data_IF_179364832705
#
_entry.id   IF_179364832705
#
_cell.length_a   1.000
_cell.length_b   1.000
_cell.length_c   1.000
_cell.angle_alpha   90.00
_cell.angle_beta   90.00
_cell.angle_gamma   90.00
#
_symmetry.space_group_name_H-M   'P 1'
#
loop_
_entity.id
_entity.type
_entity.pdbx_description
1 polymer ?
#
# COMPACT_ATOMS: atom_id res chain seq x y z
N UNK A 1 -21.35 -8.27 20.52
CA UNK A 1 -22.13 -7.81 19.19
C UNK A 1 -22.93 -8.78 18.88
N UNK A 2 -23.50 -7.57 17.81
CA UNK A 2 -24.78 -8.12 16.88
C UNK A 2 -24.50 -8.99 15.57
N UNK A 3 -23.35 -9.34 15.30
CA UNK A 3 -22.94 -10.10 13.94
C UNK A 3 -21.00 -10.37 13.48
N UNK A 4 -21.16 -10.44 12.52
CA UNK A 4 -19.72 -10.86 11.51
C UNK A 4 -18.95 -9.77 11.81
N UNK A 5 -17.79 -10.31 11.48
CA UNK A 5 -16.42 -9.47 11.03
C UNK A 5 -16.33 -9.13 9.87
N UNK A 6 -15.66 -8.07 9.45
CA UNK A 6 -15.38 -7.66 8.10
C UNK A 6 -14.36 -6.29 8.67
N UNK A 7 -14.18 -5.71 6.84
CA UNK A 7 -12.93 -4.42 7.33
C UNK A 7 -14.17 -3.33 6.37
N UNK A 8 -13.81 -2.41 7.37
CA UNK A 8 -15.29 -1.36 7.47
C UNK A 8 -15.16 -0.32 6.35
N UNK A 9 -13.93 0.21 6.35
CA UNK A 9 -13.47 1.38 5.31
C UNK A 9 -11.64 1.77 6.03
N UNK A 10 -11.10 2.12 5.29
CA UNK A 10 -9.59 2.99 5.55
C UNK A 10 -9.45 4.10 5.04
N UNK A 11 -8.98 5.29 5.96
CA UNK A 11 -8.56 6.81 5.14
C UNK A 11 -7.11 6.76 6.10
N UNK A 12 -6.35 7.42 4.74
CA UNK A 12 -5.18 7.99 4.67
C UNK A 12 -4.95 9.05 3.83
N UNK A 13 -3.53 9.31 4.04
CA UNK A 13 -3.11 10.79 3.43
C UNK A 13 -3.24 10.05 1.50
N UNK A 14 -3.39 10.99 0.61
CA UNK A 14 -3.65 10.63 -0.85
C UNK A 14 -2.14 10.71 -1.59
N UNK A 15 -1.19 11.06 -1.22
CA UNK A 15 0.11 11.68 -1.13
C UNK A 15 0.76 10.59 -1.96
N UNK A 16 0.50 9.21 -1.79
CA UNK A 16 1.69 8.70 -2.93
C UNK A 16 1.01 8.41 -4.35
N UNK A 17 -0.24 9.51 -4.86
CA UNK A 17 -0.46 9.48 -6.57
C UNK A 17 0.32 10.63 -6.61
N UNK A 18 1.09 10.63 -7.71
CA UNK A 18 2.44 11.77 -8.25
C UNK A 18 1.50 12.60 -9.13
N UNK A 19 0.35 12.13 -9.09
CA UNK A 19 -0.33 13.40 -10.16
C UNK A 19 -1.99 13.56 -9.35
N UNK A 20 -1.68 13.80 -7.67
CA UNK A 20 -3.36 13.94 -6.58
C UNK A 20 -2.87 15.82 -6.49
N UNK A 21 -3.75 16.02 -6.92
CA UNK A 21 -4.29 17.57 -5.95
C UNK A 21 -3.80 18.14 -4.57
N UNK A 22 -2.81 18.81 -4.81
CA UNK A 22 -2.14 19.44 -3.40
C UNK A 22 -3.40 19.13 -1.88
N UNK A 23 -4.43 20.01 -2.65
CA UNK A 23 -5.79 20.23 -1.26
C UNK A 23 -6.42 19.29 -1.11
N UNK A 24 -6.05 17.60 -1.72
CA UNK A 24 -7.17 16.43 -0.72
C UNK A 24 -6.25 16.25 0.20
N UNK A 25 -6.14 16.39 1.30
CA UNK A 25 -5.04 16.03 2.58
C UNK A 25 -5.41 14.65 2.94
N UNK A 26 -6.59 13.61 2.70
CA UNK A 26 -6.74 12.54 2.54
C UNK A 26 -7.48 11.88 1.19
N UNK A 27 -7.89 10.50 1.31
CA UNK A 27 -8.37 9.64 0.55
C UNK A 27 -8.89 8.56 1.30
N UNK A 28 -10.25 8.07 0.86
CA UNK A 28 -10.63 6.95 1.75
C UNK A 28 -10.55 6.21 0.37
N UNK A 29 -9.95 4.89 -0.01
CA UNK A 29 -9.58 3.95 -0.34
C UNK A 29 -10.77 2.40 0.00
N UNK A 30 -10.71 1.77 -1.14
CA UNK A 30 -11.48 0.05 -0.59
C UNK A 30 -9.86 -0.45 -0.44
N UNK A 31 -9.06 -0.19 -0.43
CA UNK A 31 -7.53 -0.85 0.35
C UNK A 31 -7.76 -1.72 1.64
N UNK A 32 -7.37 -3.01 1.98
CA UNK A 32 -7.65 -3.31 2.90
C UNK A 32 -7.15 -2.86 4.05
N UNK A 33 -5.55 -2.82 3.53
CA UNK A 33 -4.82 -1.52 4.18
C UNK A 33 -3.90 -0.69 3.41
N UNK A 34 -3.34 0.34 4.77
CA UNK A 34 -2.82 1.34 3.74
C UNK A 34 -1.19 0.88 4.36
N UNK A 35 -0.71 0.28 3.24
CA UNK A 35 0.91 0.31 3.26
C UNK A 35 1.45 1.06 2.57
N UNK A 36 2.83 2.09 3.35
CA UNK A 36 3.17 3.26 2.95
C UNK A 36 4.75 2.67 3.19
N UNK A 37 5.83 3.43 2.28
CA UNK A 37 7.19 3.81 3.25
C UNK A 37 7.15 4.80 3.91
N UNK A 38 7.88 4.83 4.90
CA UNK A 38 8.78 6.21 5.61
C UNK A 38 9.96 6.40 4.47
N UNK A 39 10.97 6.98 3.71
CA UNK A 39 12.03 6.77 3.52
C UNK A 39 13.29 7.76 4.59
N UNK A 40 12.16 8.48 5.19
CA UNK A 40 13.26 9.28 6.40
C UNK A 40 13.25 8.27 7.17
N UNK A 41 12.89 7.30 7.45
CA UNK A 41 12.90 6.51 9.36
C UNK A 41 13.64 4.97 8.39
N UNK A 42 14.42 4.50 9.10
CA UNK A 42 14.86 3.44 9.38
C UNK A 42 14.19 2.21 9.21
N UNK A 43 13.99 1.42 8.77
CA UNK A 43 13.15 -0.01 8.79
C UNK A 43 11.94 0.55 9.37
N UNK A 44 11.09 1.75 8.80
CA UNK A 44 10.11 1.81 9.08
C UNK A 44 8.81 1.23 7.85
N UNK A 45 7.57 0.65 8.42
CA UNK A 45 6.74 0.56 7.56
C UNK A 45 5.69 1.09 8.21
N UNK A 46 4.90 2.16 6.77
CA UNK A 46 3.91 2.64 7.46
C UNK A 46 2.61 2.13 7.45
N UNK A 47 1.73 1.55 8.54
CA UNK A 47 0.17 1.29 8.31
C UNK A 47 -0.80 2.78 8.47
N UNK A 48 -1.69 3.05 7.65
CA UNK A 48 -2.38 4.01 7.87
C UNK A 48 -3.77 3.28 8.78
N UNK A 49 -4.58 4.13 9.20
CA UNK A 49 -5.62 3.95 10.22
C UNK A 49 -6.18 2.57 9.90
N UNK A 50 -6.55 1.38 10.41
CA UNK A 50 -7.33 0.40 10.02
C UNK A 50 -8.85 0.98 10.67
N UNK A 51 -9.73 0.61 10.00
CA UNK A 51 -11.11 0.43 10.80
C UNK A 51 -11.53 -0.81 10.05
N UNK A 52 -11.99 -1.73 11.39
CA UNK A 52 -12.45 -3.12 11.04
C UNK A 52 -13.71 -3.46 11.99
N UNK A 53 -14.35 -4.46 11.49
CA UNK A 53 -15.77 -4.94 13.04
C UNK A 53 -15.19 -6.33 13.03
N UNK A 54 -15.24 -6.13 14.21
CA UNK A 54 -14.96 -7.69 15.39
C UNK A 54 -16.07 -7.90 16.23
N UNK A 55 -16.52 -9.24 15.55
CA UNK A 55 -17.65 -9.45 16.49
C UNK A 55 -18.43 -8.64 16.41
N UNK A 56 -18.96 -7.52 15.17
CA UNK A 56 -19.86 -6.96 15.39
C UNK A 56 -19.48 -5.80 16.29
N UNK A 57 -18.13 -5.42 16.86
CA UNK A 57 -17.78 -4.02 17.24
C UNK A 57 -17.10 -3.50 16.76
N UNK A 58 -17.02 -2.31 16.40
CA UNK A 58 -16.09 -0.95 14.86
C UNK A 58 -15.08 -0.95 16.36
N UNK A 59 -13.78 -1.44 15.66
CA UNK A 59 -12.66 -0.74 15.99
C UNK A 59 -11.99 0.07 15.39
N UNK A 60 -11.17 1.36 15.10
CA UNK A 60 -10.67 1.95 14.48
C UNK A 60 -8.79 2.14 15.04
N UNK A 61 -7.84 1.91 14.32
CA UNK A 61 -6.86 1.91 15.05
C UNK A 61 -6.39 3.54 15.02
N UNK A 62 -5.18 4.02 15.99
CA UNK A 62 -4.31 4.93 15.23
C UNK A 62 -3.64 4.78 13.76
N UNK A 63 -3.34 6.01 13.43
CA UNK A 63 -2.13 5.25 12.37
C UNK A 63 -0.87 4.25 12.86
N UNK A 64 -0.64 3.45 12.23
CA UNK A 64 0.53 2.66 13.14
C UNK A 64 1.46 2.65 11.95
N UNK A 65 2.62 2.86 12.89
CA UNK A 65 4.07 2.91 11.86
C UNK A 65 5.02 1.63 13.20
N UNK A 66 4.75 0.44 13.16
CA UNK A 66 5.06 -0.36 14.17
C UNK A 66 6.45 -0.67 14.07
N UNK A 67 6.76 -0.66 14.98
CA UNK A 67 8.42 -2.04 15.37
C UNK A 67 7.72 -3.46 15.07
N UNK A 68 8.10 -3.73 13.87
CA UNK A 68 7.62 -5.41 13.49
C UNK A 68 8.25 -6.32 14.81
N UNK A 69 7.29 -6.54 15.75
CA UNK A 69 7.82 -7.41 16.53
C UNK A 69 6.93 -8.58 17.08
N UNK A 70 7.96 -9.60 17.04
CA UNK A 70 6.54 -11.10 17.06
C UNK A 70 5.89 -11.25 18.41
N UNK A 71 5.38 -12.17 18.21
CA UNK A 71 4.18 -12.98 19.44
C UNK A 71 4.85 -12.84 20.58
N UNK A 72 6.36 -13.40 20.94
CA UNK A 72 7.45 -13.72 22.39
C UNK A 72 7.98 -12.09 22.29
N UNK A 73 7.60 -10.74 21.27
CA UNK A 73 8.52 -10.08 21.70
C UNK A 73 9.86 -9.26 21.10
N UNK A 74 10.32 -10.32 20.17
CA UNK A 74 11.48 -10.10 19.56
C UNK A 74 11.18 -9.13 18.25
N UNK A 75 12.04 -8.49 18.06
CA UNK A 75 12.34 -7.36 17.78
C UNK A 75 12.45 -8.02 15.75
N UNK A 76 11.62 -8.40 14.69
CA UNK A 76 11.90 -8.71 13.26
C UNK A 76 12.89 -7.40 12.54
N UNK A 77 13.97 -8.00 12.70
CA UNK A 77 15.29 -7.07 12.04
C UNK A 77 14.64 -7.71 10.25
N UNK A 78 15.24 -6.07 9.34
CA UNK A 78 15.01 -7.32 8.13
C UNK A 78 16.49 -8.07 8.01
N UNK A 79 16.52 -8.70 7.27
CA UNK A 79 17.48 -10.26 6.43
C UNK A 79 18.52 -9.19 6.22
N UNK A 80 20.22 -9.79 6.78
CA UNK A 80 21.07 -9.10 6.18
C UNK A 80 21.30 -8.92 5.07
N UNK A 81 22.15 -7.72 4.32
CA UNK A 81 22.78 -7.70 3.05
C UNK A 81 23.62 -8.78 2.77
N UNK A 82 23.71 -9.01 1.61
CA UNK A 82 25.22 -9.98 1.48
C UNK A 82 25.99 -9.62 1.00
N UNK A 83 27.59 -10.06 1.39
CA UNK A 83 28.46 -9.91 1.50
C UNK A 83 28.65 -9.19 0.46
N UNK A 84 28.80 -9.82 -0.26
CA UNK A 84 29.07 -9.17 -1.88
C UNK A 84 28.16 -7.94 -2.73
N UNK A 85 27.67 -7.38 -2.25
CA UNK A 85 26.60 -6.77 -2.09
C UNK A 85 26.74 -5.42 -1.49
N UNK A 86 27.64 -5.91 -0.44
CA UNK A 86 27.95 -4.56 0.61
C UNK A 86 29.81 -4.08 0.15
N UNK A 87 30.26 -5.46 -0.34
CA UNK A 87 31.44 -4.82 -1.15
C UNK A 87 31.34 -3.84 -2.23
N UNK A 88 30.10 -3.72 -3.13
CA UNK A 88 30.40 -2.42 -3.87
C UNK A 88 29.89 -1.53 -3.73
N UNK A 89 30.24 -0.13 -4.49
CA UNK A 89 29.58 0.87 -4.82
C UNK A 89 28.30 1.14 -4.11
N UNK A 90 28.32 2.11 -3.50
CA UNK A 90 26.69 2.64 -2.90
C UNK A 90 25.44 2.59 -4.31
N UNK A 91 26.13 3.44 -4.95
CA UNK A 91 25.55 4.28 -6.05
C UNK A 91 24.89 5.44 -5.65
N UNK A 92 24.86 5.85 -4.44
CA UNK A 92 24.40 7.19 -4.13
C UNK A 92 26.24 8.35 -3.92
N UNK A 93 25.46 9.21 -4.61
CA UNK A 93 26.86 10.30 -4.53
C UNK A 93 25.93 11.93 -4.16
N UNK A 94 26.27 12.94 -3.28
CA UNK A 94 26.31 14.21 -2.91
C UNK A 94 27.49 14.78 -3.76
N UNK A 95 26.05 15.63 -4.98
CA UNK A 95 26.60 16.38 -6.03
C UNK A 95 27.19 18.10 -5.09
N UNK A 96 27.95 18.65 -5.42
CA UNK A 96 28.50 20.03 -4.72
C UNK A 96 27.62 20.97 -4.41
N UNK A 97 26.51 21.24 -5.32
CA UNK A 97 25.04 21.69 -4.84
C UNK A 97 23.95 21.20 -3.78
N UNK A 98 24.11 20.07 -3.47
CA UNK A 98 23.48 19.46 -2.13
C UNK A 98 22.65 18.78 -2.75
N UNK A 99 22.52 18.11 -3.98
CA UNK A 99 21.52 17.41 -4.90
C UNK A 99 21.67 15.96 -4.96
N UNK A 100 21.11 14.69 -4.47
CA UNK A 100 22.06 13.79 -4.23
C UNK A 100 21.56 12.84 -6.38
N UNK A 101 22.56 12.24 -6.41
CA UNK A 101 22.47 11.32 -7.62
C UNK A 101 22.36 10.10 -6.86
N UNK A 102 21.60 9.06 -7.83
CA UNK A 102 21.62 7.40 -7.40
C UNK A 102 21.88 6.64 -8.79
N UNK A 103 23.35 6.31 -8.72
CA UNK A 103 22.88 5.57 -10.19
C UNK A 103 22.34 3.99 -9.82
N UNK A 104 21.35 3.74 -10.29
CA UNK A 104 20.40 2.38 -10.00
C UNK A 104 20.74 1.77 -11.39
N UNK A 105 21.78 2.21 -12.39
CA UNK A 105 22.15 1.58 -13.38
C UNK A 105 23.33 0.48 -13.63
N UNK A 106 24.63 1.36 -13.05
CA UNK A 106 25.55 0.25 -12.72
C UNK A 106 25.57 -0.57 -11.81
N UNK A 107 26.68 -1.58 -11.69
CA UNK A 107 26.83 -2.73 -9.98
C UNK A 107 26.73 -2.20 -9.34
N UNK A 108 25.91 -1.73 -8.33
CA UNK A 108 25.69 -0.87 -7.23
C UNK A 108 24.56 -1.56 -6.31
N UNK A 109 24.98 -0.83 -4.96
CA UNK A 109 24.19 -1.28 -3.74
C UNK A 109 22.85 -0.65 -3.96
N UNK A 110 22.73 0.28 -4.70
CA UNK A 110 21.40 1.28 -5.24
C UNK A 110 20.40 0.34 -6.09
N UNK A 111 21.30 -0.47 -7.69
CA UNK A 111 20.86 -1.14 -8.35
C UNK A 111 20.34 -2.53 -7.57
N UNK A 112 21.08 -2.83 -7.00
CA UNK A 112 20.16 -4.45 -5.60
C UNK A 112 19.13 -3.93 -5.49
N UNK A 113 19.35 -2.95 -4.08
CA UNK A 113 18.09 -2.91 -3.74
C UNK A 113 16.75 -2.25 -4.75
N UNK A 114 16.78 -1.67 -5.45
CA UNK A 114 15.88 -1.39 -6.63
C UNK A 114 15.55 -2.93 -7.36
N UNK A 115 16.19 -3.78 -7.41
CA UNK A 115 15.67 -5.47 -8.02
C UNK A 115 15.60 -6.56 -7.14
N UNK A 116 15.61 -6.27 -5.62
CA UNK A 116 14.99 -6.90 -4.76
C UNK A 116 14.23 -7.68 -4.95
N UNK A 117 12.99 -7.23 -5.34
CA UNK A 117 11.89 -8.11 -5.76
C UNK A 117 11.53 -8.68 -6.90
N UNK A 118 12.71 -8.51 -7.65
CA UNK A 118 12.53 -9.04 -8.96
C UNK A 118 14.16 -9.89 -8.79
N UNK A 119 14.79 -9.66 -9.02
CA UNK A 119 16.07 -10.67 -9.17
C UNK A 119 16.91 -11.21 -7.55
N UNK A 120 16.64 -11.06 -6.52
CA UNK A 120 16.77 -11.75 -5.52
C UNK A 120 15.61 -12.22 -4.71
N UNK A 121 15.13 -12.60 -4.58
CA UNK A 121 14.09 -12.91 -4.06
C UNK A 121 14.31 -13.88 -2.88
N UNK A 122 15.59 -15.01 -2.66
CA UNK A 122 15.80 -15.12 -1.88
C UNK A 122 16.60 -14.06 -0.58
N UNK A 123 16.81 -13.22 -0.92
CA UNK A 123 17.13 -12.57 -0.03
C UNK A 123 16.26 -11.54 0.49
N UNK A 124 14.59 -12.07 0.63
CA UNK A 124 13.38 -11.63 0.80
C UNK A 124 13.37 -12.23 2.04
N UNK A 125 12.38 -11.39 2.96
CA UNK A 125 11.45 -12.23 3.94
C UNK A 125 10.00 -11.70 3.76
N UNK A 126 9.33 -12.31 3.48
CA UNK A 126 7.73 -11.93 3.95
C UNK A 126 7.14 -12.18 5.14
N UNK A 127 6.74 -11.13 6.20
CA UNK A 127 6.55 -10.81 7.01
C UNK A 127 4.77 -10.67 7.17
N UNK A 128 3.72 -11.16 7.88
CA UNK A 128 2.91 -11.55 8.16
C UNK A 128 2.21 -9.87 9.12
N UNK A 129 1.77 -8.76 9.14
CA UNK A 129 1.42 -8.01 10.53
C UNK A 129 0.06 -8.60 9.99
N UNK A 130 -0.19 -8.55 11.76
CA UNK A 130 -1.60 -9.20 12.27
C UNK A 130 -2.06 -8.61 13.48
N UNK A 131 -3.46 -7.93 13.46
CA UNK A 131 -3.68 -7.09 14.51
C UNK A 131 -4.60 -8.24 15.07
N UNK A 132 -4.08 -8.44 16.69
CA UNK A 132 -4.80 -8.87 17.95
C UNK A 132 -5.74 -8.13 18.41
N UNK A 133 -6.88 -8.20 18.31
CA UNK A 133 -8.36 -7.50 19.62
C UNK A 133 -8.63 -8.77 20.44
N UNK A 134 -9.14 -7.69 21.76
CA UNK A 134 -9.64 -8.44 22.36
C UNK A 134 -10.73 -7.45 23.22
N UNK A 135 -11.61 -7.43 24.29
CA UNK A 135 -11.96 -7.06 24.97
C UNK A 135 -10.70 -7.09 27.05
N UNK A 136 -11.11 -5.82 27.11
CA UNK A 136 -9.81 -5.37 28.12
C UNK A 136 -11.03 -5.01 29.17
N UNK A 137 -10.85 -5.16 30.11
CA UNK A 137 -11.84 -4.66 31.42
C UNK A 137 -11.44 -3.65 31.64
N UNK A 138 -12.40 -2.58 31.96
CA UNK A 138 -12.08 -0.64 32.10
C UNK A 138 -11.88 -0.75 33.09
N UNK A 139 -11.06 -0.14 34.19
CA UNK A 139 -10.53 -0.08 35.16
C UNK A 139 -12.22 1.07 35.65
N UNK A 140 -12.35 1.00 37.18
CA UNK A 140 -13.96 1.84 37.68
C UNK A 140 -12.73 3.61 37.26
N UNK A 141 -11.65 4.08 37.41
CA UNK A 141 -11.23 5.25 36.70
C UNK A 141 -11.61 5.71 35.07
N UNK A 142 -12.20 4.97 34.56
CA UNK A 142 -11.93 4.85 32.83
C UNK A 142 -10.86 4.86 32.52
N UNK A 143 -9.31 4.74 32.57
CA UNK A 143 -8.36 4.69 32.14
C UNK A 143 -8.19 3.50 31.04
N UNK A 144 -7.80 4.22 29.82
CA UNK A 144 -7.17 2.95 28.87
C UNK A 144 -5.78 2.83 29.21
N UNK A 145 -5.49 1.23 29.03
CA UNK A 145 -4.18 0.47 29.24
C UNK A 145 -4.20 0.57 27.02
N UNK A 146 -2.91 0.88 26.60
CA UNK A 146 -2.33 1.20 25.31
C UNK A 146 -1.36 0.31 25.27
N UNK A 147 -1.66 -0.80 24.49
CA UNK A 147 0.11 -1.87 24.15
C UNK A 147 0.19 -1.29 22.45
N UNK A 148 -0.07 0.26 21.95
CA UNK A 148 0.47 0.28 20.46
C UNK A 148 1.63 0.72 20.32
N UNK A 149 2.24 -0.47 19.83
CA UNK A 149 4.14 -0.58 19.50
C UNK A 149 4.42 0.26 18.35
N UNK A 150 4.03 1.66 18.29
CA UNK A 150 4.47 2.74 17.33
C UNK A 150 5.56 3.91 17.61
N UNK A 151 6.34 3.81 17.12
CA UNK A 151 7.29 5.03 16.97
C UNK A 151 6.94 6.40 16.73
N UNK A 152 6.23 6.43 16.00
CA UNK A 152 5.58 7.91 15.54
C UNK A 152 4.65 8.39 16.53
N UNK A 153 3.24 6.85 16.33
CA UNK A 153 2.02 7.30 17.34
C UNK A 153 1.89 7.04 18.45
N UNK A 154 0.75 7.52 19.17
CA UNK A 154 0.19 7.30 20.48
C UNK A 154 -1.29 7.28 20.40
N UNK A 155 -1.90 6.88 21.73
CA UNK A 155 -3.15 7.51 21.95
C UNK A 155 -3.03 8.89 22.30
N UNK A 156 -4.23 9.61 21.59
CA UNK A 156 -4.45 10.82 22.00
C UNK A 156 -5.33 11.23 23.56
N UNK A 157 -5.60 9.98 24.30
CA UNK A 157 -6.36 9.87 25.60
C UNK A 157 -5.99 9.15 26.36
N UNK A 158 -6.00 9.52 27.53
CA UNK A 158 -5.43 8.29 28.56
C UNK A 158 -6.79 7.88 29.45
N UNK A 159 -7.98 8.06 28.85
CA UNK A 159 -9.76 7.12 29.33
C UNK A 159 -10.25 7.33 28.44
N UNK A 160 -11.16 6.28 28.19
CA UNK A 160 -12.20 5.92 27.49
C UNK A 160 -13.22 6.84 26.77
N UNK A 161 -13.78 7.80 28.18
CA UNK A 161 -14.48 8.80 27.28
C UNK A 161 -14.17 10.26 26.89
N UNK A 162 -12.95 10.21 26.99
CA UNK A 162 -12.25 11.43 26.30
C UNK A 162 -11.75 10.81 24.49
N UNK A 163 -11.13 9.62 24.56
CA UNK A 163 -11.21 9.11 23.33
C UNK A 163 -12.39 8.67 22.37
N UNK A 164 -13.27 8.90 23.10
CA UNK A 164 -14.89 9.20 22.32
C UNK A 164 -15.12 10.31 21.87
N UNK A 165 -15.01 11.28 22.66
CA UNK A 165 -15.16 12.88 22.14
C UNK A 165 -14.14 13.06 21.31
N UNK A 166 -12.90 12.78 21.24
CA UNK A 166 -12.18 13.70 20.45
C UNK A 166 -12.62 12.42 19.13
N UNK A 167 -12.68 11.29 18.42
CA UNK A 167 -13.71 10.78 17.90
C UNK A 167 -14.23 11.57 17.14
N UNK A 168 -15.63 11.52 17.99
CA UNK A 168 -16.96 12.31 17.88
C UNK A 168 -16.36 13.68 16.85
N UNK A 169 -15.40 14.14 17.85
CA UNK A 169 -15.05 15.73 16.99
C UNK A 169 -14.24 15.25 15.63
N UNK A 170 -13.10 14.22 15.52
CA UNK A 170 -12.98 14.24 14.20
C UNK A 170 -13.57 14.02 13.16
N UNK A 171 -15.13 12.83 13.30
CA UNK A 171 -16.23 12.35 12.41
C UNK A 171 -16.53 13.16 12.32
N UNK A 172 -17.25 14.41 12.97
CA UNK A 172 -17.93 15.28 12.56
C UNK A 172 -17.58 16.40 11.93
N UNK A 173 -16.88 17.19 12.45
CA UNK A 173 -15.45 17.93 12.05
C UNK A 173 -15.41 17.83 10.01
N UNK A 174 -15.41 16.65 9.96
CA UNK A 174 -14.55 15.93 8.69
C UNK A 174 -13.28 16.05 8.97
N UNK A 175 -12.10 16.69 10.32
CA UNK A 175 -10.30 16.81 10.05
C UNK A 175 -10.38 15.27 10.08
N UNK A 176 -8.82 15.47 9.81
CA UNK A 176 -7.42 14.57 10.63
C UNK A 176 -6.97 14.93 11.65
N UNK A 177 -6.51 14.38 12.44
CA UNK A 177 -5.36 15.35 13.40
C UNK A 177 -4.12 14.76 12.77
N UNK A 178 -3.60 15.74 13.04
CA UNK A 178 -2.06 15.97 12.42
C UNK A 178 -1.32 14.87 12.96
N UNK A 179 -1.16 14.92 14.19
CA UNK A 179 -0.09 13.52 14.72
C UNK A 179 -1.07 12.04 14.84
N UNK A 180 -1.94 12.05 13.62
CA UNK A 180 -3.07 10.66 13.41
C UNK A 180 -3.17 9.77 14.38
N UNK A 181 -3.12 10.31 15.90
CA UNK A 181 -3.19 9.52 17.01
C UNK A 181 -4.82 9.28 17.81
N UNK A 182 -5.39 9.06 16.40
CA UNK A 182 -6.74 8.96 17.08
C UNK A 182 -7.74 7.76 17.11
N UNK A 183 -7.46 6.99 17.56
CA UNK A 183 -8.58 5.74 17.51
C UNK A 183 -9.42 5.79 17.74
N UNK A 184 -10.37 4.63 17.52
CA UNK A 184 -11.60 4.30 18.38
C UNK A 184 -12.11 2.94 19.12
N UNK A 185 -12.11 3.26 20.09
CA UNK A 185 -12.69 2.09 20.82
C UNK A 185 -13.83 1.44 21.62
N UNK A 186 -14.40 1.45 21.36
CA UNK A 186 -16.03 1.02 22.01
C UNK A 186 -15.74 0.36 23.12
N UNK A 187 -16.50 1.10 24.46
CA UNK A 187 -16.96 0.81 25.72
C UNK A 187 -18.03 -0.68 25.61
N UNK A 188 -17.90 -1.32 26.29
CA UNK A 188 -19.19 -2.67 26.08
C UNK A 188 -19.53 -3.05 27.30
N UNK A 189 -20.41 -2.85 27.73
CA UNK A 189 -20.86 -3.67 29.39
C UNK A 189 -20.65 -5.38 29.04
N UNK A 190 -19.48 -5.87 29.68
CA UNK A 190 -19.40 -7.38 29.19
C UNK A 190 -20.16 -8.31 30.16
N UNK A 191 -20.80 -7.65 31.41
CA UNK A 191 -21.15 -8.55 32.40
C UNK A 191 -21.85 -7.73 33.08
N UNK A 192 -23.25 -8.57 33.68
CA UNK A 192 -24.27 -7.85 34.85
C UNK A 192 -24.05 -8.38 35.77
N UNK A 193 -23.28 -8.03 37.16
CA UNK A 193 -23.02 -8.65 38.42
C UNK A 193 -24.56 -8.88 38.88
N UNK A 194 -24.50 -10.35 40.15
CA UNK A 194 -25.85 -10.42 40.91
C UNK A 194 -26.78 -9.27 41.31
N UNK A 195 -25.76 -7.70 42.17
CA UNK A 195 -26.55 -6.58 42.19
C UNK A 195 -26.96 -6.18 41.54
N UNK A 196 -26.90 -6.09 40.27
CA UNK A 196 -26.94 -5.22 39.29
C UNK A 196 -26.43 -4.82 38.67
N UNK A 197 -25.12 -4.71 38.73
CA UNK A 197 -23.77 -3.71 38.72
C UNK A 197 -23.23 -4.16 36.89
N UNK A 198 -23.51 -3.13 36.02
CA UNK A 198 -22.79 -3.43 34.84
C UNK A 198 -21.44 -3.16 35.24
N UNK A 199 -20.62 -4.63 34.87
CA UNK A 199 -19.30 -4.24 34.76
C UNK A 199 -18.84 -4.15 33.27
N UNK A 200 -17.94 -3.03 32.75
CA UNK A 200 -17.18 -2.83 31.71
C UNK A 200 -15.98 -3.06 31.44
N UNK A 201 -16.47 -2.88 29.91
CA UNK A 201 -15.19 -3.35 29.10
C UNK A 201 -14.61 -2.52 27.89
N UNK A 202 -13.57 -2.53 26.99
CA UNK A 202 -13.34 -1.98 25.99
C UNK A 202 -12.55 -2.89 24.70
N UNK A 203 -12.65 -2.57 23.86
CA UNK A 203 -12.07 -3.05 22.58
C UNK A 203 -10.46 -2.57 22.50
N UNK A 204 -9.50 -3.55 23.25
CA UNK A 204 -8.20 -3.00 22.58
C UNK A 204 -7.24 -4.16 21.68
N UNK A 205 -6.20 -3.13 21.35
CA UNK A 205 -5.55 -4.11 20.14
C UNK A 205 -4.04 -3.93 20.34
N UNK A 206 -3.67 -5.00 19.79
CA UNK A 206 -1.82 -4.77 19.22
C UNK A 206 -1.29 -5.46 17.91
N UNK A 207 -0.49 -4.50 17.15
CA UNK A 207 0.31 -5.21 16.53
C UNK A 207 1.18 -5.73 16.15
N UNK A 208 1.61 -7.20 15.53
CA UNK A 208 2.05 -8.29 15.96
C UNK A 208 2.79 -8.29 14.00
N UNK A 209 3.97 -9.31 14.00
CA UNK A 209 4.88 -9.34 12.98
C UNK A 209 4.76 -11.06 13.39
N UNK A 210 5.27 -11.73 11.87
CA UNK A 210 5.54 -13.44 12.29
C UNK A 210 6.55 -13.09 10.70
N UNK A 211 7.35 -13.94 10.96
CA UNK A 211 8.00 -14.13 9.16
C UNK A 211 7.46 -15.52 8.83
N UNK A 212 6.63 -15.26 7.91
CA UNK A 212 5.89 -16.28 7.10
C UNK A 212 6.42 -17.09 6.11
N UNK A 213 7.83 -16.44 5.61
CA UNK A 213 8.18 -17.28 4.69
C UNK A 213 9.49 -16.64 3.75
N UNK A 214 9.91 -17.00 2.92
CA UNK A 214 10.74 -16.10 1.81
C UNK A 214 9.81 -15.67 0.69
N UNK A 215 9.75 -14.65 -0.31
CA UNK A 215 9.23 -14.67 -1.29
C UNK A 215 10.03 -15.75 -2.45
N UNK A 216 9.03 -16.25 -2.77
CA UNK A 216 9.57 -17.49 -3.88
C UNK A 216 8.84 -16.99 -5.52
N UNK A 217 9.47 -17.71 -6.71
CA UNK A 217 8.64 -17.09 -7.56
C UNK A 217 7.33 -18.02 -7.51
N UNK A 218 6.21 -17.22 -8.23
CA UNK A 218 5.16 -17.44 -8.27
C UNK A 218 4.63 -19.20 -8.73
N UNK A 219 4.57 -20.44 -7.86
CA UNK A 219 4.24 -21.59 -8.59
C UNK A 219 3.19 -21.49 -9.19
N UNK A 220 3.16 -21.89 -10.30
CA UNK A 220 1.86 -21.67 -11.53
C UNK A 220 1.29 -23.38 -10.94
N UNK A 221 0.44 -23.69 -9.89
CA UNK A 221 -0.15 -24.77 -10.02
C UNK A 221 -1.26 -24.96 -11.27
N UNK A 222 -0.82 -25.53 -12.08
CA UNK A 222 -1.74 -26.13 -13.19
C UNK A 222 -2.65 -27.26 -12.59
N UNK A 223 -2.49 -28.22 -12.38
CA UNK A 223 -3.37 -29.14 -11.84
C UNK A 223 -2.73 -29.17 -10.40
N UNK A 224 -4.05 -29.99 -9.78
CA UNK A 224 -4.21 -30.40 -8.09
C UNK A 224 -4.23 -32.19 -8.36
N UNK A 225 -3.45 -32.50 -7.34
CA UNK A 225 -3.57 -34.24 -7.37
C UNK A 225 -4.18 -33.96 -5.89
N UNK A 226 -4.97 -35.40 -5.24
CA UNK A 226 -5.36 -35.82 -4.48
C UNK A 226 -3.74 -36.20 -3.14
N UNK A 227 -4.35 -34.88 -2.15
CA UNK A 227 -3.11 -34.89 -1.47
C UNK A 227 -2.54 -33.62 -1.32
N UNK A 228 -2.72 -32.55 -2.22
CA UNK A 228 -1.88 -31.25 -2.88
C UNK A 228 -2.33 -30.79 -1.56
N UNK A 229 -1.89 -30.36 -0.57
CA UNK A 229 -2.15 -29.04 0.58
C UNK A 229 -1.77 -27.70 -0.11
N UNK A 230 -2.80 -26.74 -0.68
CA UNK A 230 -2.44 -25.72 -1.01
C UNK A 230 -2.38 -25.29 0.35
N UNK A 231 -1.34 -24.55 1.35
CA UNK A 231 -1.14 -23.97 2.07
C UNK A 231 -2.77 -23.02 2.59
N UNK A 232 -3.92 -24.10 3.75
CA UNK A 232 -4.83 -23.11 3.91
C UNK A 232 -4.18 -22.58 5.23
N UNK A 233 -3.98 -21.64 4.83
CA UNK A 233 -3.79 -20.17 5.80
C UNK A 233 -5.03 -19.76 6.30
N UNK A 234 -5.51 -20.95 7.34
CA UNK A 234 -7.21 -20.56 7.53
C UNK A 234 -7.06 -20.15 8.84
N UNK A 235 -6.82 -18.71 8.98
CA UNK A 235 -7.85 -17.48 9.79
C UNK A 235 -8.57 -17.48 9.29
N UNK A 236 -9.79 -17.38 10.42
CA UNK A 236 -11.27 -16.95 10.10
C UNK A 236 -11.12 -15.94 9.38
N UNK A 237 -10.69 -15.55 8.04
CA UNK A 237 -10.92 -13.84 7.41
C UNK A 237 -9.31 -13.39 7.88
N UNK A 238 -8.54 -13.88 7.25
CA UNK A 238 -7.22 -12.89 6.46
C UNK A 238 -7.71 -12.13 5.55
N UNK A 239 -8.43 -10.73 5.77
CA UNK A 239 -8.53 -10.03 3.95
C UNK A 239 -6.59 -9.45 3.83
N UNK A 240 -6.02 -10.78 3.46
CA UNK A 240 -4.80 -9.79 2.83
C UNK A 240 -5.13 -9.37 1.32
N UNK A 241 -5.40 -7.71 1.15
CA UNK A 241 -5.61 -7.09 0.25
C UNK A 241 -4.03 -6.37 0.19
N UNK A 242 -3.47 -6.39 -0.79
CA UNK A 242 -2.52 -5.84 -0.95
C UNK A 242 -2.84 -4.55 -1.47
N UNK A 243 -2.56 -3.28 -0.37
CA UNK A 243 -3.25 -2.27 -1.26
C UNK A 243 -2.38 -1.37 -1.95
N UNK A 244 -2.51 -1.98 -3.13
CA UNK A 244 -2.20 -1.36 -4.12
C UNK A 244 -3.31 -1.82 -5.32
N UNK A 245 -4.11 -1.40 -6.53
CA UNK A 245 -4.11 -0.76 -7.51
C UNK A 245 -2.17 -0.99 -8.02
N UNK A 246 -1.90 -2.31 -8.62
CA UNK A 246 -1.15 -2.80 -8.63
C UNK A 246 0.25 -1.07 -9.40
N UNK A 247 0.90 -0.92 -9.54
CA UNK A 247 2.17 0.04 -9.76
C UNK A 247 2.15 0.06 -11.24
N UNK A 248 1.84 0.84 -12.10
CA UNK A 248 2.41 0.74 -13.43
C UNK A 248 3.23 2.16 -13.61
N UNK A 249 4.42 1.55 -14.39
CA UNK A 249 5.75 2.35 -14.57
C UNK A 249 6.58 2.41 -16.04
N UNK A 250 6.89 3.79 -16.17
CA UNK A 250 7.46 4.05 -17.14
C UNK A 250 9.09 3.29 -17.03
N UNK A 251 9.32 2.20 -17.57
CA UNK A 251 10.98 1.14 -17.53
C UNK A 251 11.88 2.50 -17.67
N UNK A 252 11.60 3.69 -18.98
CA UNK A 252 12.50 4.75 -19.20
C UNK A 252 11.78 5.85 -18.95
N UNK A 253 12.44 7.12 -17.98
CA UNK A 253 12.28 8.16 -17.29
C UNK A 253 11.54 8.97 -19.49
N UNK A 254 11.06 9.92 -18.84
CA UNK A 254 10.73 10.98 -20.12
C UNK A 254 12.31 11.46 -20.26
N UNK A 255 12.28 11.43 -21.53
CA UNK A 255 13.80 12.65 -21.97
C UNK A 255 13.21 13.87 -21.56
N UNK A 256 14.53 15.23 -21.40
CA UNK A 256 14.51 16.11 -21.68
C UNK A 256 12.98 17.18 -22.34
N UNK A 257 13.44 16.61 -23.66
CA UNK A 257 12.62 16.69 -25.08
C UNK A 257 11.36 16.35 -24.73
N UNK A 258 10.82 15.25 -24.08
CA UNK A 258 9.45 14.75 -24.26
C UNK A 258 8.59 16.06 -23.22
N UNK A 259 9.31 16.20 -21.42
CA UNK A 259 8.98 17.09 -20.59
C UNK A 259 9.07 18.62 -20.94
N UNK A 260 9.90 19.19 -22.30
CA UNK A 260 9.62 20.37 -22.83
C UNK A 260 8.70 20.44 -23.76
N UNK A 261 8.36 19.34 -24.22
CA UNK A 261 7.30 19.45 -24.91
C UNK A 261 5.47 19.33 -24.33
N UNK A 262 5.67 18.43 -23.09
CA UNK A 262 4.27 18.58 -22.16
C UNK A 262 4.28 19.98 -21.75
N UNK A 263 5.26 20.45 -21.12
CA UNK A 263 5.78 22.01 -20.49
C UNK A 263 5.06 23.17 -21.67
N UNK A 264 5.28 22.48 -22.96
CA UNK A 264 4.89 23.51 -24.03
C UNK A 264 3.51 23.68 -24.52
N UNK A 265 2.52 23.00 -23.51
CA UNK A 265 1.34 22.36 -23.71
C UNK A 265 0.75 21.49 -24.81
N UNK A 266 2.24 20.33 -25.28
CA UNK A 266 1.30 19.46 -25.67
C UNK A 266 0.93 18.45 -25.02
N UNK A 267 0.14 17.32 -26.02
CA UNK A 267 0.01 16.36 -25.14
C UNK A 267 0.93 15.12 -25.52
N UNK A 268 1.09 13.89 -24.55
CA UNK A 268 1.97 12.88 -24.57
C UNK A 268 1.62 11.47 -24.41
N UNK A 269 1.13 10.81 -25.25
CA UNK A 269 0.42 9.54 -24.86
C UNK A 269 1.29 8.78 -25.15
N UNK A 270 1.29 7.75 -23.77
CA UNK A 270 2.14 6.77 -22.99
C UNK A 270 1.63 5.39 -22.87
N UNK A 271 2.24 4.22 -22.72
CA UNK A 271 1.94 3.31 -22.35
C UNK A 271 2.67 2.74 -21.67
N UNK A 272 2.10 2.59 -19.96
CA UNK A 272 2.66 2.52 -18.89
C UNK A 272 2.61 0.87 -18.75
N UNK A 273 3.58 0.19 -18.35
CA UNK A 273 3.89 -1.31 -18.08
C UNK A 273 3.73 -1.48 -16.55
N UNK A 274 3.02 -2.67 -15.83
CA UNK A 274 3.45 -3.08 -14.90
C UNK A 274 3.89 -4.81 -15.15
N UNK A 275 5.29 -4.69 -14.56
CA UNK A 275 6.09 -5.85 -14.40
C UNK A 275 6.54 -6.37 -15.97
N UNK A 276 6.99 -5.62 -17.15
CA UNK A 276 7.73 -5.92 -18.43
C UNK A 276 8.97 -6.25 -18.31
N UNK A 277 9.28 -6.44 -16.93
CA UNK A 277 10.78 -6.80 -17.03
C UNK A 277 10.92 -8.13 -17.54
N UNK A 278 11.88 -8.80 -18.64
CA UNK A 278 12.11 -9.59 -19.05
C UNK A 278 12.71 -11.04 -18.42
N UNK A 279 12.49 -10.54 -17.17
CA UNK A 279 12.92 -11.46 -15.79
C UNK A 279 11.55 -12.03 -15.38
N UNK A 280 10.41 -11.25 -14.95
CA UNK A 280 9.09 -12.10 -14.40
C UNK A 280 7.68 -11.58 -15.16
N UNK A 281 7.24 -12.50 -16.00
CA UNK A 281 6.34 -12.67 -17.31
C UNK A 281 5.01 -12.85 -16.65
N UNK A 282 4.65 -13.37 -15.47
CA UNK A 282 3.67 -14.16 -14.95
C UNK A 282 2.99 -12.98 -13.37
N UNK A 283 3.10 -12.12 -13.65
CA UNK A 283 2.15 -11.15 -12.59
C UNK A 283 1.32 -10.61 -13.73
N UNK A 284 0.18 -10.07 -12.95
CA UNK A 284 -1.42 -9.75 -13.60
C UNK A 284 -1.01 -8.38 -14.91
N UNK A 285 -0.60 -9.31 -15.99
CA UNK A 285 0.14 -8.75 -16.93
C UNK A 285 -0.77 -7.40 -17.31
N UNK A 286 -0.63 -6.41 -17.76
CA UNK A 286 -1.38 -5.45 -18.37
C UNK A 286 -0.75 -4.01 -18.70
N UNK A 287 -1.02 -3.44 -19.68
CA UNK A 287 -0.48 -1.88 -19.24
C UNK A 287 -1.79 -1.10 -19.56
N UNK A 288 -1.55 0.22 -19.69
CA UNK A 288 -2.57 1.32 -19.21
C UNK A 288 -2.13 2.08 -20.60
N UNK A 289 -2.80 3.06 -21.26
CA UNK A 289 -2.29 3.91 -22.27
C UNK A 289 -2.92 5.10 -21.59
N UNK A 290 -1.74 6.07 -20.73
CA UNK A 290 -2.47 7.54 -20.50
C UNK A 290 -2.41 8.82 -21.95
N UNK A 291 -2.99 9.54 -22.05
CA UNK A 291 -2.76 11.19 -22.22
C UNK A 291 -2.32 11.77 -21.06
N UNK A 292 -0.95 12.18 -21.02
CA UNK A 292 -0.28 13.35 -20.52
C UNK A 292 -0.02 14.79 -21.11
N UNK A 293 -0.25 15.77 -20.08
CA UNK A 293 -0.35 16.98 -20.06
C UNK A 293 0.31 17.54 -18.95
N UNK A 294 0.50 18.66 -19.65
CA UNK A 294 1.07 20.27 -18.27
C UNK A 294 -0.55 20.78 -18.49
N UNK A 295 -0.98 20.91 -16.88
CA UNK A 295 -1.82 21.69 -16.42
C UNK A 295 -1.33 23.28 -16.39
N UNK A 296 -0.05 23.45 -16.51
CA UNK A 296 0.67 24.89 -15.85
C UNK A 296 1.53 24.55 -14.28
N UNK A 297 1.03 23.95 -13.95
CA UNK A 297 1.82 23.28 -12.12
C UNK A 297 2.61 21.89 -12.34
N UNK A 298 1.64 20.73 -13.16
CA UNK A 298 1.80 19.41 -12.49
C UNK A 298 1.85 18.85 -13.68
N UNK A 299 2.19 17.15 -13.78
CA UNK A 299 1.98 16.50 -15.00
C UNK A 299 0.61 15.82 -14.52
N UNK A 300 -0.33 16.16 -15.47
CA UNK A 300 -1.67 15.85 -15.95
C UNK A 300 -1.80 14.00 -16.33
N UNK A 301 -2.41 12.73 -15.80
CA UNK A 301 -2.54 11.66 -16.55
C UNK A 301 -3.99 11.50 -17.23
N UNK A 302 -4.48 11.26 -18.02
CA UNK A 302 -5.77 11.01 -18.18
C UNK A 302 -5.62 9.33 -18.80
N UNK A 303 -6.20 8.30 -17.96
CA UNK A 303 -5.69 7.48 -18.54
C UNK A 303 -7.09 6.51 -19.69
N UNK A 304 -6.62 6.40 -20.88
CA UNK A 304 -7.95 6.31 -21.85
C UNK A 304 -8.00 5.02 -22.32
N UNK A 305 -6.83 3.85 -21.51
CA UNK A 305 -7.61 2.60 -22.19
C UNK A 305 -6.36 1.33 -21.38
N UNK A 306 -6.74 0.55 -21.63
CA UNK A 306 -5.84 -0.88 -21.23
C UNK A 306 -5.74 -2.11 -22.00
N UNK A 307 -4.64 -2.98 -21.94
CA UNK A 307 -4.17 -4.08 -22.99
C UNK A 307 -3.62 -4.90 -22.06
N UNK A 308 -4.08 -6.05 -22.61
CA UNK A 308 -3.58 -7.55 -21.93
C UNK A 308 -2.15 -8.03 -22.96
N UNK A 309 -1.05 -8.83 -22.54
CA UNK A 309 0.21 -8.85 -22.92
C UNK A 309 -0.31 -9.80 -24.17
N UNK A 310 -1.14 -10.99 -24.69
CA UNK A 310 -1.68 -11.62 -25.27
C UNK A 310 -2.59 -10.71 -26.55
N UNK A 311 -2.96 -9.33 -26.21
CA UNK A 311 -3.25 -8.41 -27.45
C UNK A 311 -2.75 -8.18 -27.98
N UNK A 312 -3.00 -7.73 -29.93
CA UNK A 312 -2.21 -7.61 -30.56
C UNK A 312 -1.55 -6.23 -29.88
N UNK A 313 -0.05 -5.99 -30.57
CA UNK A 313 0.70 -5.01 -30.47
C UNK A 313 -0.45 -3.55 -31.34
N UNK A 314 -0.44 -2.66 -30.07
CA UNK A 314 -1.03 -1.31 -30.29
C UNK A 314 -2.55 -1.50 -30.22
N UNK A 315 -3.09 -2.48 -30.12
CA UNK A 315 -4.53 -2.58 -29.67
C UNK A 315 -5.27 -2.70 -28.30
N UNK A 316 -5.89 -1.29 -27.56
CA UNK A 316 -6.36 -1.73 -26.32
C UNK A 316 -7.69 -1.43 -26.35
N UNK A 317 -8.18 -1.47 -25.38
CA UNK A 317 -9.57 -1.52 -24.82
C UNK A 317 -9.65 -0.04 -23.98
N UNK A 318 -10.79 0.62 -24.70
CA UNK A 318 -10.70 1.92 -24.30
C UNK A 318 -11.90 1.71 -22.72
N UNK A 319 -11.38 3.33 -21.78
CA UNK A 319 -11.61 3.01 -20.47
C UNK A 319 -12.50 4.20 -20.80
N UNK A 320 -12.06 5.46 -21.79
CA UNK A 320 -12.91 6.80 -21.69
C UNK A 320 -13.08 7.21 -23.41
N UNK A 321 -13.88 7.10 -24.23
CA UNK A 321 -13.28 7.82 -25.28
C UNK A 321 -12.56 6.93 -25.98
N UNK A 322 -13.08 7.25 -27.60
CA UNK A 322 -11.68 6.72 -28.61
C UNK A 322 -10.98 7.73 -29.23
N UNK A 323 -9.95 8.43 -28.55
CA UNK A 323 -9.08 9.40 -29.57
C UNK A 323 -8.34 8.78 -30.85
N UNK A 324 -8.35 9.73 -31.87
CA UNK A 324 -7.71 8.76 -32.88
C UNK A 324 -5.98 9.34 -32.48
N UNK A 325 -5.40 8.44 -31.40
CA UNK A 325 -3.83 8.37 -31.87
C UNK A 325 -2.81 8.03 -32.35
N UNK A 326 -2.25 8.99 -33.42
CA UNK A 326 -0.72 8.30 -34.62
C UNK A 326 0.12 7.30 -33.90
N UNK A 327 0.50 7.94 -32.97
CA UNK A 327 1.75 7.30 -32.21
C UNK A 327 1.68 6.97 -30.95
N UNK A 328 2.34 6.27 -30.07
CA UNK A 328 2.44 6.33 -28.43
C UNK A 328 3.83 5.74 -27.95
N UNK A 329 4.15 6.26 -26.98
CA UNK A 329 5.59 5.59 -26.28
C UNK A 329 5.30 4.52 -25.64
N UNK A 330 6.23 3.39 -25.70
CA UNK A 330 5.97 2.50 -24.86
C UNK A 330 6.84 2.81 -23.62
N UNK A 331 6.37 2.02 -22.63
CA UNK A 331 7.10 1.87 -21.55
C UNK A 331 8.88 1.97 -21.48
N UNK A 332 8.97 1.25 -22.39
CA UNK A 332 10.60 0.96 -22.90
C UNK A 332 11.08 1.76 -23.29
N UNK A 333 10.32 2.86 -23.88
CA UNK A 333 11.26 4.44 -24.75
C UNK A 333 10.84 4.35 -25.93
N UNK A 334 10.63 3.50 -26.43
CA UNK A 334 10.40 3.24 -27.75
C UNK A 334 8.98 3.62 -28.31
N UNK A 335 9.28 4.46 -29.67
CA UNK A 335 7.62 4.77 -30.36
C UNK A 335 6.75 3.31 -30.90
N UNK A 336 5.59 3.75 -30.85
CA UNK A 336 4.55 2.44 -31.51
C UNK A 336 3.97 3.22 -32.16
N UNK A 337 3.45 2.79 -32.94
CA UNK A 337 2.66 3.18 -34.20
C UNK A 337 0.81 3.75 -33.87
N UNK A 338 0.17 3.64 -34.93
CA UNK A 338 -1.24 4.06 -34.54
C UNK A 338 -2.00 3.11 -33.24
N UNK A 339 -2.81 3.67 -32.63
CA UNK A 339 -3.55 2.71 -31.36
C UNK A 339 -4.93 2.21 -32.02
N UNK A 340 -5.27 1.30 -32.26
CA UNK A 340 -6.65 0.40 -32.75
C UNK A 340 -7.20 0.19 -31.36
N UNK A 341 -8.78 0.48 -31.62
CA UNK A 341 -9.45 0.42 -29.95
C UNK A 341 -10.35 -0.80 -30.16
N UNK A 342 -10.10 -1.52 -29.09
CA UNK A 342 -10.97 -2.92 -29.03
C UNK A 342 -12.41 -2.70 -29.16
N UNK A 343 -12.84 -3.34 -29.55
CA UNK A 343 -14.58 -3.18 -29.22
C UNK A 343 -14.99 -4.62 -28.37
N UNK A 344 -14.57 -5.54 -27.86
CA UNK A 344 -14.45 -6.52 -27.18
C UNK A 344 -14.69 -5.74 -25.57
N UNK A 345 -15.53 -6.91 -25.44
CA UNK A 345 -16.02 -6.54 -23.94
C UNK A 345 -15.06 -6.89 -22.62
N UNK A 346 -15.48 -5.77 -21.60
CA UNK A 346 -14.26 -5.38 -20.90
C UNK A 346 -13.40 -6.24 -19.95
N UNK A 347 -12.28 -6.43 -19.64
CA UNK A 347 -11.53 -7.29 -18.88
C UNK A 347 -12.13 -6.68 -17.48
N UNK A 348 -12.62 -5.90 -16.98
CA UNK A 348 -13.04 -5.85 -15.81
C UNK A 348 -14.60 -5.53 -15.39
N UNK A 349 -15.43 -6.78 -15.55
CA UNK A 349 -16.28 -6.85 -14.59
C UNK A 349 -16.15 -7.37 -13.16
#
# INVERSE_FOLDING_TARGET
>A
GMGGSGLYSTRNYSVDDGNQALHRPFTVTSTAQFQHNHPNYYRMVGLGELCAIVNGYYVRTTHNDPTLIDQDGRILSAPPVPASVLAKPTGVSLNANGTVSIDTASDTQARYMRNLFTQHLEDTRLDLLYMEVWLEKLPAGGDLNTLISSFRHKENANRLRDLLNFAQKLNYSGAKDLPENGSFRCGVISLVNADGTPEYAYLNYRLRARAVGKLSPRVPKTSYSTGDQTPQISFTVVSAAVGGTHGHALDVPLTPAEMNSLIGGATLYIESSYNYSPASSVAENHSHLYALSWNGATLVATNLGARRPDDPANQFLAVSGTPSIASYRKADGNMAGPVVWSTAAVPHQ
#
